data_IF_866781411566
#
_entry.id   IF_866781411566
#
_cell.length_a   1.000
_cell.length_b   1.000
_cell.length_c   1.000
_cell.angle_alpha   90.00
_cell.angle_beta   90.00
_cell.angle_gamma   90.00
#
_symmetry.space_group_name_H-M   'P 1'
#
loop_
_entity.id
_entity.type
_entity.pdbx_description
1 polymer ?
#
# COMPACT_ATOMS: atom_id res chain seq x y z
N UNK A 1 56.69 -16.57 54.13
CA UNK A 1 55.26 -17.19 53.06
C UNK A 1 55.12 -16.51 52.82
N UNK A 2 55.16 -16.25 51.36
CA UNK A 2 54.04 -14.73 51.08
C UNK A 2 52.91 -15.48 50.01
N UNK A 3 51.62 -15.07 50.20
CA UNK A 3 50.77 -15.72 49.41
C UNK A 3 50.35 -14.45 48.62
N UNK A 4 50.93 -15.25 47.60
CA UNK A 4 50.36 -14.60 45.58
C UNK A 4 48.81 -14.44 45.52
N UNK A 5 48.23 -13.77 45.59
CA UNK A 5 46.72 -13.89 45.09
C UNK A 5 46.50 -13.59 43.40
N UNK A 6 46.47 -14.37 43.20
CA UNK A 6 46.03 -14.12 41.65
C UNK A 6 44.82 -13.43 40.93
N UNK A 7 44.54 -12.20 41.23
CA UNK A 7 43.35 -11.67 40.80
C UNK A 7 42.85 -11.83 39.20
N UNK A 8 41.90 -12.90 39.35
CA UNK A 8 41.51 -12.63 37.72
C UNK A 8 40.74 -12.03 37.43
N UNK A 9 40.99 -10.56 36.57
CA UNK A 9 39.86 -9.93 35.93
C UNK A 9 39.17 -10.34 34.47
N UNK A 10 37.96 -10.48 35.13
CA UNK A 10 37.30 -11.60 34.38
C UNK A 10 36.43 -10.13 33.35
N UNK A 11 36.97 -9.72 32.09
CA UNK A 11 36.85 -8.46 31.43
C UNK A 11 35.59 -9.40 30.39
N UNK A 12 34.48 -9.01 31.21
CA UNK A 12 33.06 -9.22 30.05
C UNK A 12 33.05 -8.17 29.19
N UNK A 13 33.35 -8.12 28.15
CA UNK A 13 33.03 -7.33 26.73
C UNK A 13 31.53 -7.56 26.37
N UNK A 14 30.92 -6.57 26.77
CA UNK A 14 29.64 -6.42 25.71
C UNK A 14 29.61 -6.42 24.46
N UNK A 15 29.40 -7.35 23.75
CA UNK A 15 29.52 -7.19 22.20
C UNK A 15 28.06 -6.48 22.16
N UNK A 16 28.19 -5.37 21.84
CA UNK A 16 26.57 -4.36 21.14
C UNK A 16 26.74 -4.53 19.96
N UNK A 17 25.83 -5.47 19.34
CA UNK A 17 25.44 -5.65 18.32
C UNK A 17 24.43 -4.81 17.56
N UNK A 18 25.33 -3.62 17.28
CA UNK A 18 24.01 -3.24 16.41
C UNK A 18 23.03 -3.85 15.33
N UNK A 19 21.47 -3.30 16.34
CA UNK A 19 20.25 -3.40 15.46
C UNK A 19 20.36 -3.04 14.69
N UNK A 20 20.31 -2.65 13.45
CA UNK A 20 20.11 -2.35 12.58
C UNK A 20 18.24 -2.59 11.66
N UNK A 21 17.49 -1.93 12.54
CA UNK A 21 16.42 -2.14 12.40
C UNK A 21 15.94 -1.17 10.87
N UNK A 22 15.91 -2.16 9.92
CA UNK A 22 15.73 -1.91 8.29
C UNK A 22 14.05 -1.58 8.78
N UNK A 23 13.97 -0.09 8.36
CA UNK A 23 12.77 -0.10 8.31
C UNK A 23 12.35 -0.28 6.81
N UNK A 24 10.88 -1.18 7.05
CA UNK A 24 10.28 -1.40 6.47
C UNK A 24 9.52 -0.42 5.03
N UNK A 25 10.24 -0.50 3.78
CA UNK A 25 9.86 0.50 2.76
C UNK A 25 8.29 0.81 2.93
N UNK A 26 7.98 1.50 2.80
CA UNK A 26 6.64 2.14 2.92
C UNK A 26 5.85 2.33 1.48
N UNK A 27 4.82 1.18 1.23
CA UNK A 27 4.42 1.26 -0.09
C UNK A 27 3.47 2.81 -0.57
N UNK A 28 3.88 3.62 -1.36
CA UNK A 28 2.92 4.29 -2.32
C UNK A 28 1.69 4.04 -2.52
N UNK A 29 0.29 4.19 -1.93
CA UNK A 29 -1.03 4.16 -2.34
C UNK A 29 -1.51 5.16 -3.16
N UNK A 30 -1.97 5.36 -4.46
CA UNK A 30 -2.55 6.35 -4.73
C UNK A 30 -3.51 6.31 -5.83
N UNK A 31 -4.76 7.05 -5.41
CA UNK A 31 -5.94 6.48 -6.12
C UNK A 31 -7.15 7.90 -6.49
N UNK A 32 -7.06 7.70 -7.60
CA UNK A 32 -7.81 8.35 -8.43
C UNK A 32 -9.77 8.01 -8.75
N UNK A 33 -10.43 9.20 -8.23
CA UNK A 33 -11.74 8.16 -8.09
C UNK A 33 -12.69 9.72 -8.47
N UNK A 34 -13.69 8.90 -8.68
CA UNK A 34 -15.08 9.85 -8.81
C UNK A 34 -15.69 10.15 -7.48
N UNK A 35 -16.38 11.71 -6.90
CA UNK A 35 -17.33 11.43 -5.92
C UNK A 35 -18.48 11.74 -5.99
N UNK A 36 -18.81 10.67 -6.33
CA UNK A 36 -20.54 10.74 -6.21
C UNK A 36 -21.18 10.02 -5.61
N UNK A 37 -22.41 10.35 -5.11
CA UNK A 37 -23.39 9.49 -4.25
C UNK A 37 -23.20 7.73 -4.43
N UNK A 38 -23.65 7.09 -5.43
CA UNK A 38 -23.67 5.75 -5.61
C UNK A 38 -22.58 4.89 -5.59
N UNK A 39 -21.37 5.56 -5.47
CA UNK A 39 -19.90 5.31 -5.22
C UNK A 39 -19.47 5.41 -3.84
N UNK A 40 -19.75 6.32 -3.16
CA UNK A 40 -19.34 6.23 -1.86
C UNK A 40 -19.23 4.85 -1.04
N UNK A 41 -20.00 4.42 -0.63
CA UNK A 41 -20.22 2.82 -0.21
C UNK A 41 -18.78 2.22 -0.49
N UNK A 42 -18.72 1.98 -1.64
CA UNK A 42 -17.32 1.32 -2.37
C UNK A 42 -16.05 2.18 -2.52
N UNK A 43 -15.92 3.11 -2.29
CA UNK A 43 -14.52 4.01 -1.66
C UNK A 43 -15.00 3.92 -0.18
N UNK A 44 -15.65 3.90 0.72
CA UNK A 44 -15.25 3.35 1.86
C UNK A 44 -14.95 2.30 2.28
N UNK A 45 -15.46 0.74 1.56
CA UNK A 45 -15.03 -0.22 2.00
C UNK A 45 -13.32 -0.35 1.09
N UNK A 46 -13.10 0.53 0.27
CA UNK A 46 -11.79 -0.29 0.08
C UNK A 46 -10.49 1.04 0.95
N UNK A 47 -11.09 2.09 1.73
CA UNK A 47 -11.08 3.31 2.77
C UNK A 47 -10.71 1.62 4.44
N UNK A 48 -11.74 1.23 4.06
CA UNK A 48 -11.41 0.44 5.53
C UNK A 48 -10.49 -1.18 5.02
N UNK A 49 -9.80 -1.17 3.79
CA UNK A 49 -8.91 -2.20 3.25
C UNK A 49 -7.69 -1.51 3.77
N UNK A 50 -7.63 -0.20 3.10
CA UNK A 50 -6.21 0.39 3.63
C UNK A 50 -5.90 0.35 4.77
N UNK A 51 -6.73 0.95 5.73
CA UNK A 51 -6.90 1.51 7.25
C UNK A 51 -5.96 -0.11 7.74
N UNK A 52 -5.94 -1.12 6.97
CA UNK A 52 -5.57 -2.28 7.91
C UNK A 52 -4.06 -2.23 7.73
N UNK A 53 -3.28 -1.75 7.23
CA UNK A 53 -2.02 -1.82 6.50
C UNK A 53 -1.13 -0.91 7.73
N UNK A 54 -2.33 0.56 7.89
CA UNK A 54 -1.34 1.62 9.05
C UNK A 54 -0.09 2.15 8.31
N UNK A 55 0.81 1.89 8.66
CA UNK A 55 1.89 2.29 8.55
C UNK A 55 2.72 1.96 7.28
N UNK A 56 2.36 0.66 7.03
CA UNK A 56 3.12 -0.10 5.86
C UNK A 56 2.67 0.32 4.38
N UNK A 57 1.89 1.31 4.59
CA UNK A 57 1.07 2.13 3.38
C UNK A 57 1.18 3.76 3.30
N UNK A 58 1.34 4.47 3.02
CA UNK A 58 0.98 5.93 2.18
C UNK A 58 -0.57 6.33 1.42
N UNK A 59 -1.47 6.95 1.39
CA UNK A 59 -2.32 6.75 0.58
C UNK A 59 -2.97 8.05 0.17
N UNK A 60 -2.79 8.67 -1.04
CA UNK A 60 -3.27 9.57 -1.53
C UNK A 60 -4.23 9.82 -2.77
N UNK A 61 -5.33 10.27 -2.23
CA UNK A 61 -6.42 10.42 -2.76
C UNK A 61 -6.53 11.67 -3.86
N UNK A 62 -7.30 11.61 -4.91
CA UNK A 62 -7.05 12.51 -6.52
C UNK A 62 -8.59 12.80 -6.56
N UNK A 63 -9.40 13.31 -6.30
CA UNK A 63 -10.61 13.38 -6.90
C UNK A 63 -10.81 14.11 -7.97
N UNK A 64 -11.17 13.45 -8.96
CA UNK A 64 -11.37 13.88 -10.49
C UNK A 64 -11.78 14.95 -10.33
N UNK A 65 -12.78 15.69 -9.95
CA UNK A 65 -13.48 16.72 -10.61
C UNK A 65 -12.87 17.90 -10.21
N UNK A 66 -11.60 18.21 -9.22
CA UNK A 66 -10.98 18.85 -8.88
C UNK A 66 -9.18 19.29 -9.57
N UNK A 67 -9.27 20.52 -9.51
CA UNK A 67 -7.67 20.79 -10.28
C UNK A 67 -6.68 19.49 -9.78
N UNK A 68 -6.46 19.06 -8.58
CA UNK A 68 -5.52 18.40 -8.10
C UNK A 68 -5.59 16.80 -9.21
N UNK A 69 -7.12 16.62 -8.70
CA UNK A 69 -7.38 15.16 -9.97
C UNK A 69 -7.19 15.62 -11.32
N UNK A 70 -7.40 16.64 -11.57
CA UNK A 70 -7.03 16.85 -13.62
C UNK A 70 -5.29 16.66 -13.82
N UNK A 71 -4.51 17.78 -12.87
CA UNK A 71 -2.85 17.45 -12.94
C UNK A 71 -2.52 16.11 -12.59
N UNK A 72 -3.12 15.16 -11.49
CA UNK A 72 -2.74 14.05 -11.36
C UNK A 72 -3.16 12.95 -12.42
N UNK A 73 -4.42 13.10 -13.49
CA UNK A 73 -4.63 12.72 -14.04
C UNK A 73 -3.39 12.61 -15.80
N UNK A 74 -3.58 14.12 -15.98
CA UNK A 74 -2.38 14.36 -17.04
C UNK A 74 -0.90 13.80 -16.76
N UNK A 75 -0.35 13.37 -15.42
CA UNK A 75 0.42 13.23 -14.73
C UNK A 75 0.62 11.49 -15.30
N UNK A 76 -0.50 11.03 -14.57
CA UNK A 76 -0.59 9.83 -15.20
C UNK A 76 -1.03 9.12 -16.39
N UNK A 77 -1.20 9.96 -17.57
CA UNK A 77 -1.76 9.77 -18.79
C UNK A 77 -2.61 9.49 -18.53
N UNK A 78 -3.90 9.56 -17.83
CA UNK A 78 -5.25 8.60 -17.69
C UNK A 78 -5.83 10.29 -18.87
N UNK A 79 -6.34 9.59 -19.76
CA UNK A 79 -7.16 9.80 -20.76
C UNK A 79 -8.61 9.89 -20.90
N UNK A 80 -9.01 8.67 -19.90
CA UNK A 80 -10.55 8.35 -20.39
C UNK A 80 -11.02 8.88 -18.81
N UNK A 81 -12.68 8.73 -18.58
CA UNK A 81 -13.46 9.14 -17.68
C UNK A 81 -13.50 7.67 -16.82
N UNK A 82 -12.84 7.38 -16.36
CA UNK A 82 -12.43 5.88 -15.43
C UNK A 82 -13.12 6.66 -14.09
N UNK A 83 -13.89 5.70 -13.34
CA UNK A 83 -14.33 5.86 -11.96
C UNK A 83 -13.90 5.57 -10.71
N UNK A 84 -12.58 5.02 -10.98
CA UNK A 84 -11.56 4.74 -9.91
C UNK A 84 -10.53 4.03 -10.37
N UNK A 85 -9.42 4.47 -10.32
CA UNK A 85 -8.24 3.51 -10.65
C UNK A 85 -6.93 4.10 -9.14
N UNK A 86 -6.06 2.84 -8.63
CA UNK A 86 -5.39 2.54 -7.94
C UNK A 86 -4.12 2.66 -8.51
N UNK A 87 -3.52 2.75 -7.94
CA UNK A 87 -1.48 2.70 -8.12
C UNK A 87 -1.24 2.14 -6.58
N UNK A 88 -0.58 0.90 -7.02
CA UNK A 88 0.37 0.29 -5.85
C UNK A 88 1.91 0.27 -6.16
N UNK A 89 2.23 1.14 -5.54
CA UNK A 89 3.65 1.78 -5.35
C UNK A 89 4.20 2.01 -7.38
N UNK A 90 3.43 2.64 -7.77
CA UNK A 90 3.02 3.25 -9.27
C UNK A 90 2.65 2.82 -10.06
N UNK A 91 2.05 1.57 -10.13
CA UNK A 91 1.57 0.19 -11.00
C UNK A 91 -0.28 -0.01 -10.75
N UNK A 92 -0.83 0.01 -11.24
CA UNK A 92 -2.31 0.02 -11.28
C UNK A 92 -2.79 -1.46 -12.28
N UNK A 93 -1.57 -1.73 -12.46
CA UNK A 93 -1.58 -3.79 -12.53
C UNK A 93 -0.69 -4.57 -12.01
N UNK A 94 -0.73 -5.10 -11.73
CA UNK A 94 0.09 -6.21 -11.16
C UNK A 94 -0.23 -7.81 -11.08
N UNK A 95 0.85 -8.22 -10.91
CA UNK A 95 0.64 -9.49 -11.06
C UNK A 95 0.07 -10.30 -9.38
N UNK A 96 -1.02 -10.73 -9.04
CA UNK A 96 -1.58 -11.17 -8.20
C UNK A 96 -2.27 -13.04 -8.32
N UNK A 97 -1.65 -13.59 -7.05
CA UNK A 97 -2.25 -15.01 -7.44
C UNK A 97 -1.96 -15.22 -8.64
N UNK A 98 -0.54 -15.36 -9.68
CA UNK A 98 -0.80 -15.82 -11.05
C UNK A 98 -1.94 -15.26 -12.18
N UNK A 99 -2.58 -14.57 -11.73
CA UNK A 99 -3.21 -13.44 -12.79
C UNK A 99 -2.90 -12.13 -12.67
N UNK A 100 -2.82 -11.65 -13.91
CA UNK A 100 -2.55 -9.83 -14.09
C UNK A 100 -3.94 -9.39 -13.86
N UNK A 101 -3.89 -8.78 -12.74
CA UNK A 101 -4.95 -8.06 -11.75
C UNK A 101 -5.09 -6.31 -12.30
N UNK A 102 -5.72 -5.93 -13.03
CA UNK A 102 -6.14 -4.19 -13.22
C UNK A 102 -6.71 -3.38 -12.71
N UNK A 103 -6.38 -2.87 -11.97
CA UNK A 103 -7.03 -1.63 -10.44
C UNK A 103 -7.69 -0.66 -11.21
N UNK A 104 -8.45 -0.69 -12.30
CA UNK A 104 -9.49 0.30 -12.89
C UNK A 104 -10.86 0.03 -12.57
N UNK A 105 -12.01 0.93 -12.18
CA UNK A 105 -12.96 0.56 -12.21
C UNK A 105 -13.31 0.11 -10.59
N UNK A 106 -14.57 0.52 -10.33
CA UNK A 106 -14.80 -0.12 -8.55
C UNK A 106 -14.54 -1.79 -8.85
N UNK A 107 -14.48 -2.31 -7.66
CA UNK A 107 -14.83 -4.07 -7.40
C UNK A 107 -15.70 -4.62 -8.30
N UNK A 108 -15.98 -5.47 -8.33
CA UNK A 108 -17.08 -6.56 -8.65
C UNK A 108 -17.65 -6.40 -7.63
N UNK A 109 -18.65 -6.66 -8.09
CA UNK A 109 -19.90 -7.02 -6.83
C UNK A 109 -20.28 -5.68 -6.38
N UNK A 110 -19.44 -4.41 -6.44
CA UNK A 110 -19.49 -2.92 -6.14
C UNK A 110 -19.85 -2.12 -6.46
N UNK A 111 -20.56 -0.82 -6.61
CA UNK A 111 -21.50 0.09 -7.15
C UNK A 111 -21.67 -0.36 -8.28
N UNK A 112 -22.42 0.42 -9.44
CA UNK A 112 -23.17 -0.03 -10.59
C UNK A 112 -22.00 -0.71 -11.69
N UNK A 113 -23.16 -1.69 -12.39
CA UNK A 113 -22.38 -2.75 -12.90
C UNK A 113 -21.45 -2.12 -14.00
N UNK A 114 -22.14 -1.27 -14.73
CA UNK A 114 -21.04 0.02 -16.02
C UNK A 114 -19.53 0.36 -14.98
N UNK A 115 -19.57 0.59 -14.21
CA UNK A 115 -18.52 1.20 -13.08
C UNK A 115 -17.58 0.34 -12.80
N UNK A 116 -18.00 -1.23 -12.54
CA UNK A 116 -16.80 -2.07 -12.21
C UNK A 116 -15.90 -2.49 -13.13
N UNK A 117 -14.90 -2.54 -12.34
CA UNK A 117 -13.51 -3.31 -12.92
C UNK A 117 -13.38 -4.99 -12.64
N UNK A 118 -12.58 -5.27 -13.27
CA UNK A 118 -12.52 -6.94 -13.02
C UNK A 118 -11.36 -7.59 -11.92
N UNK A 119 -11.96 -7.05 -11.10
CA UNK A 119 -10.91 -7.26 -9.73
C UNK A 119 -12.02 -6.95 -8.10
N UNK A 120 -11.72 -8.00 -7.47
CA UNK A 120 -12.19 -7.80 -5.68
C UNK A 120 -12.08 -7.54 -5.05
N UNK A 121 -12.26 -7.11 -3.78
CA UNK A 121 -11.56 -6.98 -2.90
C UNK A 121 -10.43 -7.62 -1.80
N UNK A 122 -10.42 -8.50 -2.66
CA UNK A 122 -9.17 -9.72 -1.92
C UNK A 122 -8.36 -9.69 -3.10
N UNK A 123 -8.74 -9.83 -4.06
CA UNK A 123 -7.15 -9.26 -4.90
C UNK A 123 -6.52 -8.03 -4.51
N UNK A 124 -7.39 -6.76 -4.10
CA UNK A 124 -6.45 -5.90 -3.37
C UNK A 124 -5.77 -5.75 -2.04
N UNK A 125 -6.30 -6.87 -1.38
CA UNK A 125 -5.69 -7.23 0.08
C UNK A 125 -4.44 -8.18 -0.84
N UNK A 126 -4.42 -9.10 -1.30
CA UNK A 126 -3.67 -9.57 -1.64
C UNK A 126 -2.28 -9.15 -2.59
N UNK A 127 -2.56 -8.09 -3.46
CA UNK A 127 -1.73 -6.87 -3.88
C UNK A 127 -1.15 -6.50 -2.70
N UNK A 128 -2.11 -5.78 -2.17
CA UNK A 128 -1.12 -4.87 -0.65
C UNK A 128 -0.06 -6.08 0.50
N UNK A 129 -0.56 -7.13 0.46
CA UNK A 129 0.06 -8.17 1.06
C UNK A 129 1.61 -8.24 0.47
N UNK A 130 1.22 -8.68 -0.86
CA UNK A 130 2.62 -8.51 -1.72
C UNK A 130 3.23 -7.58 -1.83
N UNK A 131 3.05 -6.03 -2.02
CA UNK A 131 4.04 -4.81 -2.33
C UNK A 131 4.01 -4.49 -0.88
N UNK A 132 3.68 -4.57 0.04
CA UNK A 132 4.16 -4.61 1.83
C UNK A 132 5.50 -5.72 2.19
N UNK A 133 5.01 -6.92 1.68
CA UNK A 133 5.78 -7.72 2.02
C UNK A 133 7.36 -7.89 0.99
N UNK A 134 7.33 -7.15 0.39
CA UNK A 134 8.70 -7.24 -0.48
C UNK A 134 9.73 -6.86 0.23
N UNK A 135 10.46 -7.45 0.76
CA UNK A 135 12.23 -6.81 1.26
C UNK A 135 12.82 -6.63 0.50
#
# INVERSE_FOLDING_TARGET
>A
MKKIILSCFVVLALFSVPFTVFAAKEVKVEVLYMNHGPLLDSLDQIKKVFSQYGNRITVSWYDFETKEGEQFMAKKRVTQHVPLVIWLDGKSVLPVNGKEIKFVGFPTGSGPIFFQGKWTMDDLRSALNQVTNKK
#
